data_IF_490513584203
#
_entry.id   IF_490513584203
#
_cell.length_a   1.000
_cell.length_b   1.000
_cell.length_c   1.000
_cell.angle_alpha   90.00
_cell.angle_beta   90.00
_cell.angle_gamma   90.00
#
_symmetry.space_group_name_H-M   'P 1'
#
loop_
_entity.id
_entity.type
_entity.pdbx_description
1 polymer ?
#
# COMPACT_ATOMS: atom_id res chain seq x y z
N UNK A 1 -23.46 7.96 -36.94
CA UNK A 1 -22.62 7.41 -37.08
C UNK A 1 -22.08 6.57 -35.10
N UNK A 2 -22.61 8.21 -34.38
CA UNK A 2 -22.63 7.80 -32.84
C UNK A 2 -23.64 7.13 -31.92
N UNK A 3 -24.71 6.45 -32.46
CA UNK A 3 -25.32 5.44 -32.00
C UNK A 3 -25.13 3.87 -31.85
N UNK A 4 -24.33 3.73 -32.61
CA UNK A 4 -23.96 2.13 -32.94
C UNK A 4 -22.62 2.06 -31.86
N UNK A 5 -21.91 3.31 -31.78
CA UNK A 5 -21.24 2.79 -30.17
C UNK A 5 -21.62 2.75 -29.08
N UNK A 6 -22.40 3.18 -28.59
CA UNK A 6 -23.44 2.99 -27.53
C UNK A 6 -23.84 1.69 -27.11
N UNK A 7 -24.47 1.07 -28.32
CA UNK A 7 -24.97 -0.64 -28.10
C UNK A 7 -23.68 -1.07 -28.13
N UNK A 8 -22.74 -1.12 -29.20
CA UNK A 8 -21.66 -2.10 -28.37
C UNK A 8 -21.40 -1.76 -27.24
N UNK A 9 -21.19 -0.83 -26.62
CA UNK A 9 -20.38 -0.86 -24.91
C UNK A 9 -21.47 -1.20 -24.38
N UNK A 10 -22.61 -1.23 -24.40
CA UNK A 10 -23.58 -2.08 -24.00
C UNK A 10 -23.52 -3.46 -23.64
N UNK A 11 -23.48 -3.46 -24.84
CA UNK A 11 -23.40 -5.40 -24.74
C UNK A 11 -22.33 -5.83 -24.11
N UNK A 12 -21.40 -5.13 -24.36
CA UNK A 12 -20.17 -5.92 -23.85
C UNK A 12 -19.71 -6.27 -22.39
N UNK A 13 -20.58 -5.02 -21.55
CA UNK A 13 -21.09 -4.72 -19.99
C UNK A 13 -22.01 -6.04 -19.89
N UNK A 14 -22.66 -6.92 -20.83
CA UNK A 14 -23.99 -8.27 -20.39
C UNK A 14 -23.19 -9.14 -20.34
N UNK A 15 -21.70 -9.38 -21.23
CA UNK A 15 -21.55 -10.57 -21.69
C UNK A 15 -20.64 -10.69 -20.46
N UNK A 16 -20.18 -10.07 -19.25
CA UNK A 16 -19.57 -9.96 -18.09
C UNK A 16 -20.27 -10.89 -16.75
N UNK A 17 -21.56 -10.84 -17.14
CA UNK A 17 -22.31 -11.32 -15.50
C UNK A 17 -22.86 -12.77 -16.32
N UNK A 18 -22.31 -13.23 -17.48
CA UNK A 18 -23.46 -14.62 -17.95
C UNK A 18 -23.53 -15.31 -16.57
N UNK A 19 -23.84 -15.18 -15.88
CA UNK A 19 -24.70 -16.34 -14.92
C UNK A 19 -25.61 -17.20 -15.85
N UNK A 20 -25.56 -17.81 -16.63
CA UNK A 20 -26.80 -18.45 -17.04
C UNK A 20 -27.53 -19.22 -15.63
N UNK A 21 -28.50 -18.35 -15.13
CA UNK A 21 -29.52 -19.27 -14.19
C UNK A 21 -30.35 -20.83 -14.66
N UNK A 22 -29.50 -21.93 -14.68
CA UNK A 22 -30.63 -23.11 -14.80
C UNK A 22 -31.36 -23.44 -13.93
N UNK A 23 -32.63 -22.87 -13.87
CA UNK A 23 -33.53 -23.90 -13.06
C UNK A 23 -33.56 -24.99 -12.84
N UNK A 24 -33.85 -26.05 -11.60
CA UNK A 24 -34.00 -27.29 -11.86
C UNK A 24 -35.64 -26.97 -11.32
N UNK A 25 -36.21 -28.38 -11.80
CA UNK A 25 -37.50 -28.35 -11.83
C UNK A 25 -37.62 -29.25 -10.91
N UNK A 26 -38.58 -29.44 -9.89
CA UNK A 26 -39.36 -30.38 -9.10
C UNK A 26 -40.46 -30.54 -9.61
N UNK A 27 -40.79 -31.81 -9.92
CA UNK A 27 -41.80 -32.52 -10.12
C UNK A 27 -42.57 -33.79 -9.30
N UNK A 28 -43.69 -33.94 -8.91
CA UNK A 28 -44.29 -34.99 -8.11
C UNK A 28 -43.87 -36.00 -8.42
N UNK A 29 -43.51 -36.96 -9.41
CA UNK A 29 -42.68 -37.47 -9.55
C UNK A 29 -40.72 -38.35 -9.86
N UNK A 30 -40.26 -36.91 -9.49
CA UNK A 30 -39.01 -36.36 -9.87
C UNK A 30 -38.34 -36.51 -8.03
N UNK A 31 -37.47 -35.76 -8.31
CA UNK A 31 -36.49 -35.20 -6.85
C UNK A 31 -37.37 -34.12 -5.95
N UNK A 32 -37.49 -34.78 -4.80
CA UNK A 32 -38.15 -33.95 -3.91
C UNK A 32 -37.44 -32.53 -3.44
N UNK A 33 -36.46 -32.58 -3.61
CA UNK A 33 -35.37 -31.41 -3.59
C UNK A 33 -34.29 -30.35 -4.77
N UNK A 34 -34.01 -29.43 -4.73
CA UNK A 34 -33.45 -28.95 -5.79
C UNK A 34 -32.25 -27.88 -4.76
N UNK A 35 -31.34 -27.72 -5.22
CA UNK A 35 -29.85 -26.94 -4.71
C UNK A 35 -30.23 -25.93 -5.71
N UNK A 36 -29.61 -24.90 -5.18
CA UNK A 36 -29.23 -23.32 -5.48
C UNK A 36 -28.29 -22.81 -5.05
N UNK A 37 -27.26 -22.76 -5.90
CA UNK A 37 -25.43 -22.14 -5.49
C UNK A 37 -26.25 -20.57 -5.33
N UNK A 38 -25.20 -19.63 -4.76
CA UNK A 38 -25.47 -18.26 -4.51
C UNK A 38 -24.06 -18.03 -4.30
N UNK A 39 -23.31 -17.03 -4.96
CA UNK A 39 -22.01 -16.93 -5.50
C UNK A 39 -22.16 -15.22 -5.16
N UNK A 40 -21.09 -14.77 -4.07
CA UNK A 40 -20.35 -13.65 -3.96
C UNK A 40 -19.38 -13.37 -4.65
N UNK A 41 -18.91 -12.71 -5.27
CA UNK A 41 -17.49 -12.34 -5.46
C UNK A 41 -16.95 -10.56 -4.96
N UNK A 42 -15.96 -10.63 -4.73
CA UNK A 42 -15.39 -9.43 -4.21
C UNK A 42 -13.91 -9.43 -4.91
N UNK A 43 -13.31 -8.38 -4.90
CA UNK A 43 -12.18 -8.44 -5.67
C UNK A 43 -11.02 -7.57 -4.44
N UNK A 44 -9.86 -8.22 -4.17
CA UNK A 44 -8.82 -7.27 -3.67
C UNK A 44 -8.57 -5.96 -3.91
N UNK A 45 -8.36 -5.35 -3.04
CA UNK A 45 -8.59 -3.66 -2.47
C UNK A 45 -7.71 -2.88 -2.01
N UNK A 46 -6.71 -1.82 -2.33
CA UNK A 46 -6.41 -1.36 -0.91
C UNK A 46 -5.69 -0.16 -1.23
N UNK A 47 -5.62 1.27 -0.54
CA UNK A 47 -4.78 2.45 -0.64
C UNK A 47 -3.62 2.73 0.06
N UNK A 48 -2.79 2.80 -0.21
CA UNK A 48 -1.81 3.64 0.14
C UNK A 48 -1.33 4.26 0.27
N UNK A 49 -1.33 5.27 1.59
CA UNK A 49 -0.54 6.60 1.39
C UNK A 49 0.99 6.87 1.44
N UNK A 50 1.74 7.33 0.83
CA UNK A 50 3.46 7.79 1.61
C UNK A 50 3.91 8.96 0.97
N UNK A 51 4.65 9.72 2.10
CA UNK A 51 4.57 11.45 1.86
C UNK A 51 5.60 11.78 1.00
N UNK A 52 5.53 12.26 0.30
CA UNK A 52 6.50 12.98 -1.29
C UNK A 52 8.11 12.62 -0.67
N UNK A 53 8.13 13.65 0.90
CA UNK A 53 9.26 14.00 1.61
C UNK A 53 9.13 14.09 2.94
N UNK A 54 9.96 14.07 3.42
CA UNK A 54 10.29 14.20 4.97
C UNK A 54 11.55 15.58 4.81
N UNK A 55 11.07 16.55 5.83
CA UNK A 55 12.14 17.36 6.02
C UNK A 55 12.72 17.50 7.49
N UNK A 56 14.37 17.44 7.44
CA UNK A 56 14.43 17.38 9.28
C UNK A 56 14.85 18.90 9.50
N UNK A 57 13.93 19.06 10.88
CA UNK A 57 13.94 20.20 11.45
C UNK A 57 15.44 20.78 11.71
N UNK A 58 15.78 22.39 11.43
CA UNK A 58 17.20 22.65 11.67
C UNK A 58 17.28 22.87 13.13
N UNK A 59 17.25 22.78 13.76
CA UNK A 59 17.10 23.05 15.67
C UNK A 59 16.99 21.72 16.10
N UNK A 60 16.64 20.65 15.72
CA UNK A 60 16.13 19.01 16.36
C UNK A 60 16.96 18.31 15.41
N UNK A 61 17.02 18.59 14.41
CA UNK A 61 17.64 17.59 13.38
C UNK A 61 16.75 16.17 12.89
N UNK A 62 15.83 16.23 13.54
CA UNK A 62 14.42 15.39 13.30
C UNK A 62 13.30 15.82 12.40
N UNK A 63 12.91 14.69 11.79
CA UNK A 63 11.92 14.71 11.29
C UNK A 63 10.64 13.48 11.53
N UNK A 64 9.77 13.18 10.75
CA UNK A 64 8.34 12.38 10.76
C UNK A 64 7.98 12.22 9.45
N UNK A 65 7.71 10.80 9.03
CA UNK A 65 6.42 10.12 8.16
C UNK A 65 5.53 9.25 8.44
N UNK A 66 4.64 9.87 8.02
CA UNK A 66 3.52 8.63 8.69
C UNK A 66 2.88 7.79 7.20
N UNK A 67 2.82 6.82 7.24
CA UNK A 67 2.64 5.89 6.37
C UNK A 67 1.63 4.98 6.63
N UNK A 68 0.05 5.20 5.74
CA UNK A 68 -1.01 5.25 6.12
C UNK A 68 -1.85 4.29 5.00
N UNK A 69 -1.90 2.81 5.16
CA UNK A 69 -2.77 2.16 4.80
C UNK A 69 -4.58 1.78 4.95
N UNK A 70 -5.17 2.16 3.83
CA UNK A 70 -6.98 2.30 4.07
C UNK A 70 -7.88 1.67 3.00
N UNK A 71 -8.74 1.25 3.16
CA UNK A 71 -10.03 0.46 2.70
C UNK A 71 -9.17 -1.16 1.84
N UNK A 72 -8.55 -1.28 2.88
CA UNK A 72 -8.04 -2.71 2.73
C UNK A 72 -8.87 -3.98 2.40
N UNK A 73 -9.12 -4.77 2.04
CA UNK A 73 -9.94 -5.49 0.84
C UNK A 73 -9.36 -6.55 0.33
N UNK A 74 -8.33 -7.58 1.34
CA UNK A 74 -7.65 -8.74 0.66
C UNK A 74 -8.24 -9.75 0.85
N UNK A 75 -8.15 -10.76 0.21
CA UNK A 75 -8.08 -12.59 0.20
C UNK A 75 -7.73 -13.19 1.43
N UNK A 76 -8.20 -13.96 2.26
CA UNK A 76 -8.37 -14.64 3.21
C UNK A 76 -6.69 -15.30 3.23
N UNK A 77 -6.02 -15.14 4.35
CA UNK A 77 -4.51 -15.36 4.56
C UNK A 77 -3.55 -14.94 3.65
N UNK A 78 -3.94 -13.79 3.12
CA UNK A 78 -3.05 -12.46 2.49
C UNK A 78 -3.06 -11.32 3.52
N UNK A 79 -1.56 -10.67 3.47
CA UNK A 79 -1.00 -9.82 4.26
C UNK A 79 -0.78 -8.46 3.42
N UNK A 80 -1.18 -7.25 3.25
CA UNK A 80 -0.07 -6.20 2.91
C UNK A 80 0.79 -5.73 3.66
N UNK A 81 1.80 -5.52 2.89
CA UNK A 81 3.24 -5.02 3.24
C UNK A 81 3.57 -3.74 2.91
N UNK A 82 4.74 -3.24 3.42
CA UNK A 82 5.02 -1.95 2.75
C UNK A 82 6.58 -1.66 3.10
N UNK A 83 7.38 -2.66 2.62
CA UNK A 83 8.81 -2.25 2.76
C UNK A 83 9.58 -1.32 2.71
N UNK A 84 10.41 -0.49 3.09
CA UNK A 84 11.39 0.09 2.67
C UNK A 84 12.95 -0.01 2.55
N UNK A 85 13.40 0.84 1.79
CA UNK A 85 15.11 0.64 0.71
C UNK A 85 15.64 1.99 0.56
N UNK A 86 16.99 1.60 0.20
CA UNK A 86 17.46 3.29 -0.39
C UNK A 86 17.47 4.13 1.09
N UNK A 87 18.17 3.63 2.37
CA UNK A 87 18.14 4.27 3.62
C UNK A 87 19.97 4.04 3.38
N UNK A 88 20.95 5.39 3.15
CA UNK A 88 22.44 5.76 3.16
C UNK A 88 22.85 6.79 3.94
N UNK A 89 22.95 7.80 3.18
CA UNK A 89 23.24 9.11 3.73
C UNK A 89 22.39 10.55 2.97
N UNK A 90 22.12 11.26 4.00
CA UNK A 90 22.15 12.97 2.84
C UNK A 90 23.45 13.54 2.09
N UNK A 91 23.38 13.44 0.95
CA UNK A 91 24.11 14.08 0.27
C UNK A 91 24.00 15.30 0.07
N UNK A 92 25.18 16.19 -0.07
CA UNK A 92 24.73 17.76 -0.50
C UNK A 92 24.75 17.83 -1.81
N UNK A 93 24.18 18.60 -2.43
CA UNK A 93 23.90 18.75 -3.84
C UNK A 93 24.85 19.43 -4.73
N UNK A 94 25.54 20.16 -4.15
CA UNK A 94 27.03 20.77 -4.36
C UNK A 94 28.06 20.14 -4.20
N UNK A 95 28.29 18.95 -3.09
CA UNK A 95 29.81 18.28 -2.59
C UNK A 95 29.33 17.23 -2.24
N UNK A 96 29.55 16.08 -3.92
CA UNK A 96 29.08 14.75 -3.35
C UNK A 96 30.06 14.29 -2.17
N UNK A 97 30.91 14.58 -1.54
CA UNK A 97 31.75 13.97 -0.45
C UNK A 97 31.43 14.82 0.84
N UNK A 98 30.72 15.54 0.78
CA UNK A 98 29.95 15.94 2.05
C UNK A 98 28.66 15.34 2.14
N UNK A 99 28.83 14.57 2.94
CA UNK A 99 27.90 13.80 3.91
C UNK A 99 27.23 13.63 5.14
N UNK A 100 25.55 13.65 5.25
CA UNK A 100 25.79 13.59 6.89
C UNK A 100 24.90 12.03 6.96
N UNK A 101 25.08 11.48 7.71
CA UNK A 101 24.68 10.29 8.14
C UNK A 101 23.11 10.58 9.62
N UNK A 102 22.40 9.70 9.06
CA UNK A 102 20.87 9.88 9.65
C UNK A 102 20.50 8.35 9.96
N UNK A 103 19.73 8.37 10.87
CA UNK A 103 18.93 6.77 11.25
C UNK A 103 17.36 6.91 11.15
N UNK A 104 17.16 5.78 10.54
CA UNK A 104 15.13 6.03 10.94
C UNK A 104 15.06 4.62 11.89
N UNK A 105 13.92 4.81 12.53
CA UNK A 105 13.34 4.25 13.78
C UNK A 105 11.55 4.62 13.27
N UNK A 106 11.24 3.25 14.09
CA UNK A 106 9.28 3.20 13.87
C UNK A 106 8.77 4.07 15.19
N UNK A 107 10.14 4.20 16.06
CA UNK A 107 9.84 5.27 17.28
C UNK A 107 10.84 6.44 17.58
N UNK A 108 10.44 7.01 17.78
CA UNK A 108 11.24 8.31 18.62
C UNK A 108 13.08 8.18 19.08
N UNK A 109 13.75 8.29 18.73
CA UNK A 109 15.10 7.49 18.57
C UNK A 109 15.48 6.73 18.71
N UNK A 110 14.81 5.46 18.08
CA UNK A 110 14.87 4.53 17.59
C UNK A 110 15.81 4.27 16.15
N UNK A 111 16.69 3.49 15.88
CA UNK A 111 17.47 2.60 15.01
C UNK A 111 16.85 1.53 14.44
N UNK A 112 15.92 1.08 14.02
CA UNK A 112 15.16 -0.30 13.79
C UNK A 112 15.04 -0.80 12.96
N UNK A 113 14.89 0.78 11.58
CA UNK A 113 14.36 0.34 10.29
C UNK A 113 15.71 0.86 9.65
N UNK A 114 16.06 -0.69 9.14
CA UNK A 114 17.11 -0.42 7.44
C UNK A 114 16.34 -1.12 6.23
N UNK A 115 17.76 -0.80 5.18
CA UNK A 115 17.07 -1.36 4.22
C UNK A 115 16.78 -2.71 3.97
N UNK A 116 15.31 -2.88 3.36
CA UNK A 116 14.42 -4.08 3.35
C UNK A 116 13.31 -4.66 4.49
N UNK A 117 13.61 -3.68 5.94
CA UNK A 117 12.61 -3.79 6.68
C UNK A 117 10.86 -3.51 6.41
N UNK A 118 10.23 -4.38 6.78
CA UNK A 118 8.92 -4.12 6.62
C UNK A 118 8.07 -2.83 7.49
N UNK A 119 8.01 -2.10 7.55
CA UNK A 119 7.83 -0.97 8.30
C UNK A 119 6.08 -0.60 8.61
N UNK A 120 5.60 -1.38 7.81
CA UNK A 120 3.81 -1.34 8.00
C UNK A 120 2.97 -2.87 7.74
N UNK A 121 2.62 -3.33 8.19
CA UNK A 121 2.00 -4.98 7.49
C UNK A 121 0.63 -4.77 7.97
N UNK A 122 -0.52 -5.29 7.67
CA UNK A 122 -1.59 -4.92 7.50
C UNK A 122 -2.36 -6.35 6.77
N UNK A 123 -2.94 -7.22 8.24
CA UNK A 123 -3.91 -9.12 7.65
C UNK A 123 -5.13 -8.80 7.12
N UNK A 124 -5.34 -9.59 6.21
CA UNK A 124 -6.72 -9.55 5.32
C UNK A 124 -7.67 -9.87 6.62
N UNK A 125 -8.98 -8.75 6.51
CA UNK A 125 -9.66 -8.90 7.17
C UNK A 125 -9.82 -7.62 8.57
N UNK A 126 -8.83 -6.56 8.22
CA UNK A 126 -8.51 -5.30 8.68
C UNK A 126 -8.80 -4.32 8.00
N UNK A 127 -10.08 -4.26 7.17
CA UNK A 127 -10.65 -3.18 6.61
C UNK A 127 -10.17 -2.05 6.72
N UNK A 128 -10.47 -1.19 8.10
CA UNK A 128 -9.99 0.13 8.43
C UNK A 128 -8.67 -0.02 8.36
N UNK A 129 -7.64 -1.21 7.95
CA UNK A 129 -6.33 -0.15 7.23
C UNK A 129 -5.29 -0.36 8.43
N UNK A 130 -4.21 0.49 9.09
CA UNK A 130 -3.38 0.64 9.41
C UNK A 130 -2.61 1.52 9.58
N UNK A 131 -1.35 2.55 10.30
CA UNK A 131 -0.63 3.14 9.91
C UNK A 131 0.73 3.22 10.66
N UNK A 132 1.77 3.53 10.64
CA UNK A 132 3.25 3.55 10.61
C UNK A 132 3.89 4.56 10.95
N UNK A 133 4.10 5.50 12.10
CA UNK A 133 5.18 6.69 12.15
C UNK A 133 6.61 6.17 11.67
N UNK A 134 7.01 6.94 10.98
CA UNK A 134 9.06 6.52 10.77
C UNK A 134 9.68 8.25 11.37
N UNK A 135 10.40 7.46 12.25
CA UNK A 135 10.62 8.93 12.82
C UNK A 135 12.71 9.00 12.10
N UNK A 136 12.96 10.11 11.57
CA UNK A 136 14.46 10.18 10.83
C UNK A 136 15.13 11.58 12.06
N UNK A 137 16.33 10.70 12.26
CA UNK A 137 17.04 12.05 13.37
C UNK A 137 18.64 11.92 12.48
N UNK A 138 19.21 12.75 12.36
CA UNK A 138 20.88 12.79 12.10
C UNK A 138 21.93 12.14 13.62
N UNK A 139 22.97 11.71 12.89
CA UNK A 139 23.80 10.60 14.24
C UNK A 139 24.60 12.03 14.45
N UNK A 140 24.94 12.83 13.46
CA UNK A 140 26.23 13.67 13.54
C UNK A 140 25.72 15.07 13.19
N UNK A 141 26.67 15.82 13.65
CA UNK A 141 26.85 17.70 13.81
C UNK A 141 26.93 18.17 12.27
N UNK A 142 26.53 18.99 11.84
CA UNK A 142 26.48 19.64 10.97
C UNK A 142 27.14 20.84 10.49
N UNK A 143 28.38 20.45 10.37
CA UNK A 143 29.26 21.24 10.11
C UNK A 143 29.59 22.28 8.90
N UNK A 144 28.63 21.94 7.80
CA UNK A 144 28.66 22.69 6.29
C UNK A 144 27.39 23.39 6.31
N UNK A 145 26.88 24.64 5.98
CA UNK A 145 25.76 24.65 4.96
C UNK A 145 25.80 23.78 3.89
N UNK A 146 24.33 23.32 3.16
CA UNK A 146 23.96 22.68 2.57
C UNK A 146 23.07 22.02 2.29
N UNK A 147 22.43 22.00 0.81
CA UNK A 147 21.13 21.27 0.85
C UNK A 147 21.07 19.53 0.85
N UNK A 148 21.01 18.92 1.51
CA UNK A 148 21.49 17.39 1.45
C UNK A 148 20.22 17.01 1.14
N UNK A 149 20.18 15.66 1.05
CA UNK A 149 18.80 15.19 0.32
C UNK A 149 19.36 13.63 0.45
N UNK A 150 18.62 12.50 0.66
CA UNK A 150 18.54 11.36 0.42
C UNK A 150 16.94 10.82 -0.55
N UNK A 151 17.27 9.60 -1.43
CA UNK A 151 15.77 9.20 -1.51
C UNK A 151 15.50 7.76 -1.53
N UNK A 152 14.47 7.92 -0.78
CA UNK A 152 14.03 6.24 -0.30
C UNK A 152 13.13 5.61 -1.01
N UNK A 153 12.99 4.52 -1.41
CA UNK A 153 12.21 3.50 -1.84
C UNK A 153 10.99 2.87 -1.02
N UNK A 154 9.81 2.98 -1.24
CA UNK A 154 8.93 2.31 -0.55
C UNK A 154 7.94 1.20 -1.58
N UNK A 155 7.90 0.20 -1.00
CA UNK A 155 7.57 -1.08 -1.98
C UNK A 155 6.30 -1.55 -1.29
N UNK A 156 5.19 -1.81 -2.10
CA UNK A 156 3.99 -1.77 -1.28
C UNK A 156 4.09 -3.27 -1.99
N UNK A 157 3.48 -4.93 -1.06
CA UNK A 157 3.56 -6.18 -1.97
C UNK A 157 2.08 -6.39 -0.91
N UNK A 158 1.11 -7.93 -1.59
CA UNK A 158 0.51 -8.64 -1.10
C UNK A 158 1.00 -10.09 -1.16
N UNK A 159 0.99 -10.49 -0.02
CA UNK A 159 1.49 -11.92 0.09
C UNK A 159 0.63 -12.69 0.71
#
# INVERSE_FOLDING_TARGET
>A
MKKFLSLALALCLCLSLGVTAMAAEITVDGAQSATTTVTYGLESGYTVVIPESVVLATDTHKGTATIEASDVLLAYGETLKVTVTGIDKLVDAADAENTLSYKVGTTDGAEDVVNGTVVLSVAAGTVAGGEQDLYFELTQDVTKAGAYSDTLTFTVTVE
#
